data_IF_977040060545
#
_entry.id   IF_977040060545
#
_cell.length_a   1.000
_cell.length_b   1.000
_cell.length_c   1.000
_cell.angle_alpha   90.00
_cell.angle_beta   90.00
_cell.angle_gamma   90.00
#
_symmetry.space_group_name_H-M   'P 1'
#
loop_
_entity.id
_entity.type
_entity.pdbx_description
1 polymer ?
#
# COMPACT_ATOMS: atom_id res chain seq x y z
N UNK A 1 -0.06 -3.72 -62.04
CA UNK A 1 -0.29 -4.40 -60.59
C UNK A 1 -0.65 -3.58 -59.45
N UNK A 2 -1.73 -4.24 -58.89
CA UNK A 2 -2.02 -2.99 -57.36
C UNK A 2 -0.43 -3.44 -56.77
N UNK A 3 -0.61 -2.30 -55.59
CA UNK A 3 0.44 -2.41 -54.68
C UNK A 3 -0.55 -3.60 -53.46
N UNK A 4 0.63 -4.38 -52.89
CA UNK A 4 0.48 -5.39 -51.98
C UNK A 4 -0.70 -4.36 -50.46
N UNK A 5 -1.39 -5.29 -49.69
CA UNK A 5 -1.77 -4.90 -48.17
C UNK A 5 -0.86 -4.62 -47.42
N UNK A 6 -1.40 -3.05 -46.88
CA UNK A 6 -0.31 -3.24 -45.67
C UNK A 6 -0.08 -4.17 -44.70
N UNK A 7 -0.92 -5.35 -44.21
CA UNK A 7 -1.41 -5.73 -43.13
C UNK A 7 -0.13 -7.05 -43.43
N UNK A 8 0.46 -7.57 -44.80
CA UNK A 8 1.37 -8.26 -44.98
C UNK A 8 2.78 -7.87 -44.69
N UNK A 9 3.04 -6.35 -44.59
CA UNK A 9 3.87 -6.04 -43.88
C UNK A 9 4.46 -6.22 -42.56
N UNK A 10 5.56 -7.20 -42.58
CA UNK A 10 5.56 -6.88 -40.63
C UNK A 10 6.37 -6.03 -39.94
N UNK A 11 7.27 -5.18 -40.35
CA UNK A 11 7.13 -3.64 -40.09
C UNK A 11 5.41 -2.80 -39.46
N UNK A 12 4.57 -3.09 -40.39
CA UNK A 12 3.71 -2.62 -39.79
C UNK A 12 3.21 -3.01 -38.32
N UNK A 13 3.30 -4.30 -38.38
CA UNK A 13 3.14 -4.86 -36.75
C UNK A 13 3.48 -4.17 -35.59
N UNK A 14 5.23 -3.97 -35.98
CA UNK A 14 6.34 -3.28 -34.81
C UNK A 14 5.84 -2.18 -34.75
N UNK A 15 5.12 -1.27 -35.22
CA UNK A 15 4.84 -0.04 -35.07
C UNK A 15 3.27 0.10 -34.15
N UNK A 16 2.16 -0.90 -34.64
CA UNK A 16 1.29 -1.38 -33.73
C UNK A 16 1.29 -1.82 -32.87
N UNK A 17 2.26 -2.79 -32.66
CA UNK A 17 2.75 -3.79 -31.13
C UNK A 17 2.88 -2.87 -30.57
N UNK A 18 3.44 -1.63 -29.99
CA UNK A 18 4.11 -0.93 -29.46
C UNK A 18 2.89 0.16 -28.32
N UNK A 19 1.93 1.12 -29.03
CA UNK A 19 0.62 1.43 -28.33
C UNK A 19 -0.17 0.30 -28.27
N UNK A 20 -0.17 -0.94 -28.98
CA UNK A 20 -1.51 -1.87 -28.42
C UNK A 20 -0.96 -2.43 -26.96
N UNK A 21 0.52 -2.49 -26.61
CA UNK A 21 1.00 -2.94 -25.46
C UNK A 21 0.68 -2.10 -24.49
N UNK A 22 0.82 -0.39 -24.80
CA UNK A 22 0.30 0.40 -23.71
C UNK A 22 -1.01 -0.14 -23.14
N UNK A 23 -1.88 -0.04 -24.24
CA UNK A 23 -3.30 -0.08 -23.60
C UNK A 23 -3.96 -1.37 -23.17
N UNK A 24 -3.14 -2.37 -23.69
CA UNK A 24 -3.69 -3.53 -22.46
C UNK A 24 -2.93 -3.09 -20.98
N UNK A 25 -1.80 -2.41 -21.21
CA UNK A 25 -0.97 -2.42 -19.86
C UNK A 25 -2.06 -1.87 -18.50
N UNK A 26 -2.20 -0.21 -19.45
CA UNK A 26 -3.06 0.12 -18.68
C UNK A 26 -4.58 -0.25 -18.18
N UNK A 27 -5.46 -1.00 -19.07
CA UNK A 27 -6.81 -2.35 -18.22
C UNK A 27 -6.06 -2.93 -17.46
N UNK A 28 -4.97 -3.43 -17.54
CA UNK A 28 -4.58 -4.59 -16.57
C UNK A 28 -3.95 -3.31 -14.97
N UNK A 29 -3.27 -2.78 -15.49
CA UNK A 29 -3.25 -0.89 -14.04
C UNK A 29 -4.67 -1.25 -13.47
N UNK A 30 -5.89 -0.71 -14.64
CA UNK A 30 -7.05 -0.20 -13.91
C UNK A 30 -7.68 -1.57 -13.46
N UNK A 31 -7.82 -2.76 -13.99
CA UNK A 31 -8.23 -3.89 -13.06
C UNK A 31 -7.86 -4.29 -11.74
N UNK A 32 -6.46 -4.32 -11.62
CA UNK A 32 -5.42 -3.94 -10.35
C UNK A 32 -6.02 -3.13 -9.40
N UNK A 33 -5.86 -1.56 -10.11
CA UNK A 33 -6.96 -0.63 -8.90
C UNK A 33 -8.04 -1.18 -8.32
N UNK A 34 -8.88 -1.60 -9.71
CA UNK A 34 -10.20 -1.88 -9.15
C UNK A 34 -11.01 -2.58 -8.23
N UNK A 35 -9.72 -4.28 -8.68
CA UNK A 35 -10.07 -5.15 -7.72
C UNK A 35 -9.89 -5.72 -6.55
N UNK A 36 -8.87 -4.55 -6.11
CA UNK A 36 -8.41 -4.82 -4.60
C UNK A 36 -8.50 -3.79 -3.94
N UNK A 37 -9.42 -2.83 -3.48
CA UNK A 37 -10.07 -1.67 -2.70
C UNK A 37 -9.15 -1.94 -1.34
N UNK A 38 -7.80 -0.94 -1.30
CA UNK A 38 -7.01 -0.86 0.00
C UNK A 38 -7.79 -0.06 0.98
N UNK A 39 -8.53 -0.53 1.58
CA UNK A 39 -9.64 -0.29 3.06
C UNK A 39 -8.87 1.08 3.55
N UNK A 40 -9.52 2.23 2.81
CA UNK A 40 -9.11 3.73 3.83
C UNK A 40 -9.79 3.64 5.36
N UNK A 41 -9.13 2.87 5.85
CA UNK A 41 -8.90 3.58 7.31
C UNK A 41 -10.21 3.58 8.01
N UNK A 42 -10.76 2.54 8.80
CA UNK A 42 -12.46 1.96 8.87
C UNK A 42 -12.43 3.54 9.80
N UNK A 43 -13.61 3.78 9.79
CA UNK A 43 -14.33 5.22 11.00
C UNK A 43 -13.98 4.77 11.93
N UNK A 44 -13.86 3.83 12.61
CA UNK A 44 -13.64 3.81 13.96
C UNK A 44 -11.84 4.19 14.13
N UNK A 45 -11.08 4.22 13.56
CA UNK A 45 -9.42 4.40 13.31
C UNK A 45 -9.68 5.91 14.51
N UNK A 46 -10.33 7.15 14.15
CA UNK A 46 -10.39 7.87 14.63
C UNK A 46 -10.70 7.57 16.73
N UNK A 47 -11.94 6.65 16.26
CA UNK A 47 -12.42 6.34 17.78
C UNK A 47 -11.18 5.99 18.21
N UNK A 48 -10.86 4.64 17.61
CA UNK A 48 -9.52 3.76 18.50
C UNK A 48 -8.60 4.25 19.05
N UNK A 49 -8.18 6.04 18.07
CA UNK A 49 -7.09 6.59 18.59
C UNK A 49 -7.34 7.35 19.67
N UNK A 50 -8.39 7.84 19.94
CA UNK A 50 -9.61 8.88 20.78
C UNK A 50 -9.44 7.67 22.64
N UNK A 51 -9.54 5.96 22.24
CA UNK A 51 -10.01 5.07 22.91
C UNK A 51 -8.54 4.29 23.62
N UNK A 52 -8.00 4.43 22.67
CA UNK A 52 -6.21 4.06 23.22
C UNK A 52 -5.76 4.75 24.51
N UNK A 53 -6.19 6.34 24.23
CA UNK A 53 -5.64 7.07 25.99
C UNK A 53 -6.26 6.55 27.09
N UNK A 54 -7.70 5.97 26.88
CA UNK A 54 -8.40 5.14 27.57
C UNK A 54 -7.98 3.64 28.11
N UNK A 55 -7.80 3.33 27.24
CA UNK A 55 -6.82 1.46 27.72
C UNK A 55 -5.54 1.64 28.16
N UNK A 56 -4.80 3.04 27.49
CA UNK A 56 -3.61 3.33 28.32
C UNK A 56 -3.14 4.15 29.61
N UNK A 57 -4.66 3.76 30.40
CA UNK A 57 -4.76 3.95 31.93
C UNK A 57 -4.40 3.55 33.06
N UNK A 58 -4.24 2.04 32.62
CA UNK A 58 -3.30 1.06 33.40
C UNK A 58 -2.52 0.02 32.26
N UNK A 59 -1.51 0.46 31.55
CA UNK A 59 -1.16 -0.19 30.15
C UNK A 59 -0.01 -0.85 30.87
N UNK A 60 -0.23 -2.51 30.79
CA UNK A 60 1.13 -3.19 31.13
C UNK A 60 1.99 -3.00 30.01
N UNK A 61 2.95 -2.91 30.85
CA UNK A 61 4.90 -2.66 30.46
C UNK A 61 4.52 -3.29 28.45
N UNK A 62 4.37 -4.36 27.83
CA UNK A 62 3.89 -4.74 26.83
C UNK A 62 3.92 -4.20 26.20
N UNK A 63 2.74 -2.99 25.83
CA UNK A 63 1.98 -1.24 25.38
C UNK A 63 2.85 -0.61 26.03
N UNK A 64 3.86 -0.19 26.39
CA UNK A 64 4.79 0.94 26.17
C UNK A 64 5.15 1.11 25.22
N UNK A 65 4.87 2.23 24.49
CA UNK A 65 5.48 3.40 23.40
C UNK A 65 6.52 2.86 22.75
N UNK A 66 6.71 2.53 21.55
CA UNK A 66 7.60 1.92 20.83
C UNK A 66 9.27 2.53 20.97
N UNK A 67 8.96 3.99 21.25
CA UNK A 67 10.57 4.53 21.93
C UNK A 67 10.63 4.95 23.82
N UNK A 68 9.59 4.73 23.72
CA UNK A 68 9.72 4.77 25.51
C UNK A 68 10.52 3.16 25.95
N UNK A 69 9.89 2.03 24.99
CA UNK A 69 10.30 0.72 25.17
C UNK A 69 11.77 0.41 25.00
N UNK A 70 11.95 0.93 23.65
CA UNK A 70 13.63 0.94 23.14
C UNK A 70 14.48 1.72 24.00
N UNK A 71 14.03 2.84 24.49
CA UNK A 71 15.22 3.56 25.34
C UNK A 71 15.31 3.32 27.29
N UNK A 72 14.57 2.38 27.23
CA UNK A 72 14.24 1.59 28.74
C UNK A 72 14.23 0.38 29.03
N UNK A 73 14.63 -0.21 27.54
CA UNK A 73 15.11 -1.94 27.25
C UNK A 73 15.96 -2.25 28.63
N UNK A 74 16.63 -1.56 29.06
CA UNK A 74 17.96 -2.32 30.02
C UNK A 74 17.69 -1.76 31.61
N UNK A 75 16.66 -0.59 31.58
CA UNK A 75 16.34 0.11 32.86
C UNK A 75 15.61 -0.56 33.94
N UNK A 76 16.06 -1.01 34.94
CA UNK A 76 15.62 -2.13 36.11
C UNK A 76 14.01 -1.40 36.47
N UNK A 77 13.25 -2.16 36.51
CA UNK A 77 11.55 -1.52 36.56
C UNK A 77 11.36 -0.59 37.42
N UNK A 78 12.55 -0.51 38.76
CA UNK A 78 12.19 0.19 39.62
C UNK A 78 12.60 1.75 39.73
N UNK A 79 13.76 1.64 38.15
CA UNK A 79 13.91 2.94 38.17
C UNK A 79 13.67 3.90 37.02
N UNK A 80 12.42 3.35 36.35
CA UNK A 80 11.86 3.76 35.29
C UNK A 80 11.09 4.66 35.65
N UNK A 81 10.55 5.95 34.85
CA UNK A 81 10.29 7.00 34.87
C UNK A 81 8.92 6.12 34.80
N UNK A 82 7.42 6.94 36.23
CA UNK A 82 6.89 6.54 36.12
C UNK A 82 5.95 7.60 35.00
#
# INVERSE_FOLDING_TARGET
MAPAPWWKFGHVWLVIAGPAIVIVAGFVTLWLAVSRPDPVVAEDYYRQGIEINKTLANPEKSLAPAIKGRNHAATPVQDQPR
#
